data_IF_123309547135
#
_entry.id   IF_123309547135
#
_cell.length_a   1.000
_cell.length_b   1.000
_cell.length_c   1.000
_cell.angle_alpha   90.00
_cell.angle_beta   90.00
_cell.angle_gamma   90.00
#
_symmetry.space_group_name_H-M   'P 1'
#
loop_
_entity.id
_entity.type
_entity.pdbx_description
1 polymer ?
#
# COMPACT_ATOMS: atom_id res chain seq x y z
N UNK A 1 -4.73 33.74 7.16
CA UNK A 1 -5.57 32.97 6.74
C UNK A 1 -5.19 31.62 6.43
N UNK A 2 -5.85 30.68 7.13
CA UNK A 2 -5.79 28.95 7.16
C UNK A 2 -5.11 28.65 5.65
N UNK A 3 -4.03 27.96 5.38
CA UNK A 3 -3.65 27.73 4.04
C UNK A 3 -4.89 26.59 3.53
N UNK A 4 -4.89 26.49 2.27
CA UNK A 4 -6.14 26.18 2.16
C UNK A 4 -5.93 24.69 2.20
N UNK A 5 -7.31 24.01 3.08
CA UNK A 5 -7.42 22.56 3.53
C UNK A 5 -7.66 22.24 2.04
N UNK A 6 -6.97 21.05 1.53
CA UNK A 6 -7.06 20.34 -0.42
C UNK A 6 -8.51 19.72 -0.02
N UNK A 7 -8.67 19.60 -0.84
CA UNK A 7 -10.33 18.74 -0.84
C UNK A 7 -10.11 17.57 -0.15
N UNK A 8 -10.99 16.88 0.75
CA UNK A 8 -10.61 15.68 0.88
C UNK A 8 -10.41 14.56 -0.26
N UNK A 9 -11.40 14.46 -1.46
CA UNK A 9 -11.28 13.66 -2.47
C UNK A 9 -10.37 13.65 -3.36
N UNK A 10 -9.83 15.01 -3.18
CA UNK A 10 -8.64 15.66 -4.11
C UNK A 10 -7.07 14.48 -3.69
N UNK A 11 -6.85 14.84 -2.29
CA UNK A 11 -5.99 13.90 -1.50
C UNK A 11 -5.69 12.79 -2.32
N UNK A 12 -7.22 12.15 -1.88
CA UNK A 12 -6.80 10.88 -1.83
C UNK A 12 -7.14 10.33 -3.05
N UNK A 13 -7.19 11.09 -4.30
CA UNK A 13 -7.36 10.51 -5.49
C UNK A 13 -5.85 10.94 -5.93
N UNK A 14 -4.97 11.78 -5.73
CA UNK A 14 -3.87 12.08 -5.75
C UNK A 14 -2.84 11.40 -4.83
N UNK A 15 -3.59 10.73 -4.00
CA UNK A 15 -2.60 9.23 -3.42
C UNK A 15 -2.72 8.53 -3.97
N UNK A 16 -3.88 8.00 -4.35
CA UNK A 16 -3.96 6.69 -4.99
C UNK A 16 -3.10 6.62 -6.87
N UNK A 17 -3.11 7.74 -7.30
CA UNK A 17 -2.38 7.97 -8.06
C UNK A 17 -0.86 7.88 -8.12
N UNK A 18 -0.83 8.07 -7.41
CA UNK A 18 0.76 7.86 -6.51
C UNK A 18 1.18 6.61 -6.43
N UNK A 19 0.33 5.72 -5.69
CA UNK A 19 0.59 4.52 -5.53
C UNK A 19 0.19 3.32 -6.77
N UNK A 20 -0.95 4.25 -7.77
CA UNK A 20 -0.66 3.10 -8.85
C UNK A 20 0.77 3.52 -9.76
N UNK A 21 1.33 4.70 -9.57
CA UNK A 21 2.80 5.22 -10.33
C UNK A 21 3.65 3.95 -9.98
N UNK A 22 3.83 4.04 -8.50
CA UNK A 22 4.71 3.71 -7.89
C UNK A 22 4.76 2.14 -8.17
N UNK A 23 3.06 1.56 -8.03
CA UNK A 23 2.95 0.05 -7.86
C UNK A 23 3.74 -0.52 -9.17
N UNK A 24 3.05 0.34 -10.73
CA UNK A 24 3.47 -0.02 -11.81
C UNK A 24 5.02 -0.03 -12.28
N UNK A 25 5.75 0.91 -11.40
CA UNK A 25 7.02 1.24 -11.79
C UNK A 25 7.62 -0.36 -11.30
N UNK A 26 7.35 -0.57 -9.83
CA UNK A 26 8.16 -2.06 -9.45
C UNK A 26 7.50 -3.30 -9.95
N UNK A 27 6.61 -3.17 -10.59
CA UNK A 27 5.71 -4.47 -11.42
C UNK A 27 6.83 -4.72 -12.36
N UNK A 28 6.70 -3.14 -13.21
CA UNK A 28 7.86 -3.21 -14.27
C UNK A 28 9.18 -3.52 -14.22
N UNK A 29 9.65 -3.62 -12.95
CA UNK A 29 11.18 -4.20 -12.15
C UNK A 29 11.07 -5.60 -12.37
N UNK A 30 9.83 -6.10 -11.99
CA UNK A 30 9.43 -7.10 -11.22
C UNK A 30 9.65 -8.19 -12.61
N UNK A 31 9.18 -7.35 -13.68
CA UNK A 31 8.71 -8.21 -14.75
C UNK A 31 10.09 -8.17 -15.57
N UNK A 32 11.01 -7.58 -15.20
CA UNK A 32 12.35 -7.85 -15.51
C UNK A 32 13.37 -8.98 -15.18
N UNK A 33 13.05 -8.75 -13.54
CA UNK A 33 14.05 -9.36 -12.70
C UNK A 33 13.25 -11.33 -12.96
N UNK A 34 12.00 -11.70 -13.45
CA UNK A 34 11.54 -12.66 -13.81
C UNK A 34 11.48 -13.01 -14.81
N UNK A 35 11.82 -12.05 -15.95
CA UNK A 35 11.67 -12.65 -17.54
C UNK A 35 10.04 -12.36 -18.44
N UNK A 36 9.14 -12.10 -17.68
CA UNK A 36 7.91 -11.68 -17.95
C UNK A 36 7.93 -10.53 -18.73
N UNK A 37 8.28 -10.09 -19.94
CA UNK A 37 8.01 -8.92 -20.88
C UNK A 37 6.34 -9.42 -21.50
N UNK A 38 5.75 -10.16 -21.05
CA UNK A 38 4.48 -10.66 -21.57
C UNK A 38 3.29 -9.94 -20.81
N UNK A 39 3.77 -9.38 -19.92
CA UNK A 39 2.97 -8.93 -18.14
C UNK A 39 3.07 -6.86 -18.72
N UNK A 40 2.07 -6.47 -19.07
CA UNK A 40 1.83 -5.18 -19.07
C UNK A 40 1.96 -4.24 -17.42
N UNK A 41 2.76 -3.83 -16.91
CA UNK A 41 3.33 -3.65 -15.72
C UNK A 41 1.78 -2.67 -15.25
N UNK A 42 1.54 -1.84 -16.11
CA UNK A 42 0.35 -0.53 -15.68
C UNK A 42 -0.83 -1.81 -14.78
N UNK A 43 -1.11 -2.66 -15.70
CA UNK A 43 -2.54 -3.82 -14.98
C UNK A 43 -1.95 -4.21 -13.47
N UNK A 44 -0.88 -4.86 -13.84
CA UNK A 44 -0.08 -5.52 -12.16
C UNK A 44 0.01 -4.42 -11.24
N UNK A 45 0.17 -3.20 -11.81
CA UNK A 45 0.05 -2.36 -10.74
C UNK A 45 -1.19 -1.77 -10.25
N UNK A 46 -1.99 -1.85 -11.17
CA UNK A 46 -3.55 -1.55 -10.98
C UNK A 46 -3.90 -2.72 -9.76
N UNK A 47 -3.65 -3.89 -10.21
CA UNK A 47 -4.41 -4.60 -9.52
C UNK A 47 -4.02 -4.93 -7.95
N UNK A 48 -2.54 -4.42 -8.11
CA UNK A 48 -1.61 -4.60 -6.73
C UNK A 48 -2.23 -2.65 -5.81
N UNK A 49 -2.65 -1.78 -6.96
CA UNK A 49 -3.82 -1.08 -6.21
C UNK A 49 -5.03 -1.34 -5.37
N UNK A 50 -5.80 -1.77 -6.52
CA UNK A 50 -6.72 -2.52 -5.69
C UNK A 50 -6.88 -3.50 -4.54
N UNK A 51 -5.56 -4.39 -4.61
CA UNK A 51 -5.71 -5.15 -3.69
C UNK A 51 -5.75 -3.80 -2.10
N UNK A 52 -4.25 -3.30 -2.46
CA UNK A 52 -4.14 -2.70 -1.53
C UNK A 52 -4.94 -1.77 -0.39
N UNK A 53 -6.21 -1.20 -1.41
CA UNK A 53 -7.34 -0.75 -0.97
C UNK A 53 -8.57 -1.18 -0.29
N UNK A 54 -8.33 -2.61 -0.88
CA UNK A 54 -9.56 -3.49 -0.52
C UNK A 54 -8.75 -4.36 0.92
N UNK A 55 -7.68 -4.66 1.02
CA UNK A 55 -6.97 -5.03 2.42
C UNK A 55 -6.71 -3.98 3.20
N UNK A 56 -6.75 -2.60 3.11
CA UNK A 56 -6.94 -1.58 3.77
C UNK A 56 -8.05 -1.11 4.45
N UNK A 57 -9.10 -1.02 3.14
CA UNK A 57 -10.77 -1.22 4.01
C UNK A 57 -11.09 -2.48 5.22
N UNK A 58 -10.24 -3.65 4.55
CA UNK A 58 -10.54 -4.68 5.82
C UNK A 58 -9.75 -4.26 7.43
N UNK A 59 -8.78 -3.93 7.10
CA UNK A 59 -8.16 -3.51 8.21
C UNK A 59 -8.35 -2.57 8.89
N UNK A 60 -9.08 -1.59 8.55
CA UNK A 60 -10.18 -0.82 8.98
C UNK A 60 -11.15 -1.09 9.64
N UNK A 61 -11.66 -1.87 8.93
CA UNK A 61 -13.30 -2.31 9.57
C UNK A 61 -12.62 -3.21 10.43
N UNK A 62 -11.49 -4.58 11.04
CA UNK A 62 -11.71 -5.32 12.23
C UNK A 62 -10.84 -4.02 13.41
N UNK A 63 -10.01 -3.38 12.93
CA UNK A 63 -9.66 -2.66 13.71
C UNK A 63 -10.82 -1.45 14.27
N UNK A 64 -12.27 -1.20 13.41
CA UNK A 64 -13.26 -0.70 14.21
C UNK A 64 -14.22 -1.31 15.15
N UNK A 65 -13.76 -2.91 14.69
CA UNK A 65 -14.66 -3.77 15.46
C UNK A 65 -13.93 -4.14 16.61
N UNK A 66 -12.63 -4.17 17.11
CA UNK A 66 -11.74 -4.09 17.93
C UNK A 66 -11.82 -3.02 19.17
N UNK A 67 -11.70 -1.72 18.36
CA UNK A 67 -12.05 -0.12 19.37
C UNK A 67 -13.16 0.60 18.39
N UNK A 68 -14.33 0.22 19.18
CA UNK A 68 -15.42 1.24 18.52
C UNK A 68 -15.71 2.66 19.04
N UNK A 69 -14.24 2.46 19.90
CA UNK A 69 -14.57 4.02 20.52
C UNK A 69 -13.70 4.93 20.00
N UNK A 70 -12.47 4.45 19.49
CA UNK A 70 -11.49 4.69 18.56
C UNK A 70 -12.34 5.42 16.97
N UNK A 71 -12.41 7.33 17.35
CA UNK A 71 -12.89 7.98 16.09
C UNK A 71 -11.79 8.11 15.00
N UNK A 72 -11.78 8.14 13.78
CA UNK A 72 -10.97 8.32 12.79
C UNK A 72 -9.90 9.25 13.17
N UNK A 73 -9.95 10.02 13.98
CA UNK A 73 -8.90 10.61 14.65
C UNK A 73 -8.38 10.35 15.68
N UNK A 74 -8.89 9.21 16.84
CA UNK A 74 -8.06 8.96 17.63
C UNK A 74 -7.25 7.48 17.21
N UNK A 75 -7.66 6.98 16.16
CA UNK A 75 -6.87 5.68 15.60
C UNK A 75 -5.13 6.39 15.25
N UNK A 76 -5.08 7.41 15.19
CA UNK A 76 -3.86 8.27 14.86
C UNK A 76 -2.96 9.30 16.59
N UNK A 77 -3.90 9.49 17.12
CA UNK A 77 -3.98 10.43 18.24
C UNK A 77 -3.00 9.60 19.29
N UNK A 78 -2.92 8.33 19.44
CA UNK A 78 -2.17 7.56 20.46
C UNK A 78 -1.27 6.55 19.79
N UNK A 79 -0.86 6.20 18.87
CA UNK A 79 -0.06 5.16 18.64
C UNK A 79 0.02 5.37 16.78
N UNK A 80 0.77 6.11 16.24
CA UNK A 80 0.73 5.52 14.67
C UNK A 80 1.57 4.34 14.10
N UNK A 81 2.57 4.22 14.80
CA UNK A 81 3.03 3.25 14.81
C UNK A 81 2.90 1.74 14.86
N UNK A 82 2.11 1.83 16.12
CA UNK A 82 1.05 0.05 16.18
C UNK A 82 0.33 0.04 14.92
N UNK A 83 -0.43 1.23 14.57
CA UNK A 83 -1.06 0.72 12.93
C UNK A 83 -0.13 0.04 11.94
N UNK A 84 0.87 0.96 11.85
CA UNK A 84 1.84 1.20 10.68
C UNK A 84 2.54 -0.63 11.13
N UNK A 85 2.90 -0.96 11.81
CA UNK A 85 3.57 -2.08 12.55
C UNK A 85 2.34 -3.51 12.07
N UNK A 86 1.13 -3.57 12.38
CA UNK A 86 -0.02 -3.78 12.35
C UNK A 86 -0.36 -3.85 10.86
N UNK A 87 -0.05 -2.89 9.74
CA UNK A 87 -0.02 -3.29 8.34
C UNK A 87 0.94 -4.31 7.92
N UNK A 88 2.15 -4.64 8.68
CA UNK A 88 3.19 -5.42 8.34
C UNK A 88 3.04 -6.28 7.64
N UNK A 89 1.92 -7.39 8.67
CA UNK A 89 1.98 -8.80 7.75
C UNK A 89 1.11 -8.95 6.35
N UNK A 90 -0.06 -7.68 6.61
CA UNK A 90 -0.65 -7.21 5.47
C UNK A 90 0.23 -6.76 4.28
N UNK A 91 1.21 -6.29 4.21
CA UNK A 91 1.99 -5.48 3.40
C UNK A 91 2.72 -6.85 2.38
N UNK A 92 3.49 -7.62 3.57
CA UNK A 92 3.54 -9.27 3.07
C UNK A 92 2.91 -10.17 2.23
N UNK A 93 1.63 -9.89 2.75
CA UNK A 93 0.56 -11.07 1.97
C UNK A 93 0.42 -10.78 0.77
N UNK A 94 -0.07 -9.38 0.69
CA UNK A 94 0.00 -8.53 -0.34
C UNK A 94 0.84 -8.91 -1.64
N UNK A 95 2.16 -8.88 -1.51
CA UNK A 95 3.22 -8.83 -2.32
C UNK A 95 3.43 -10.11 -2.23
N UNK A 96 3.09 -11.19 -1.52
CA UNK A 96 3.26 -12.94 -1.95
C UNK A 96 1.95 -12.81 -2.67
N UNK A 97 0.75 -12.41 -2.54
CA UNK A 97 -0.19 -13.10 -3.65
C UNK A 97 -0.20 -12.66 -5.02
N UNK A 98 0.45 -11.28 -4.66
CA UNK A 98 1.15 -10.26 -6.08
C UNK A 98 2.05 -11.60 -7.04
N UNK A 99 3.39 -11.57 -6.23
CA UNK A 99 3.94 -12.39 -6.75
C UNK A 99 3.83 -14.01 -7.41
N UNK A 100 2.94 -14.62 -6.91
CA UNK A 100 2.25 -15.87 -6.86
C UNK A 100 1.20 -15.76 -8.07
N UNK A 101 0.69 -14.66 -8.24
CA UNK A 101 -0.50 -14.48 -9.15
C UNK A 101 0.41 -14.17 -10.52
N UNK A 102 1.19 -13.52 -10.83
CA UNK A 102 1.71 -13.03 -12.06
C UNK A 102 3.19 -13.27 -12.60
N UNK A 103 3.71 -13.87 -11.57
CA UNK A 103 5.14 -13.74 -11.60
C UNK A 103 5.95 -15.39 -11.70
N UNK A 104 5.62 -16.15 -10.20
CA UNK A 104 6.08 -16.96 -9.93
C UNK A 104 4.65 -18.42 -9.24
N UNK A 105 3.70 -18.69 -9.78
CA UNK A 105 2.67 -19.80 -9.40
C UNK A 105 3.44 -21.26 -8.94
N UNK A 106 4.20 -21.57 -9.67
CA UNK A 106 4.49 -22.80 -9.21
C UNK A 106 5.77 -22.55 -7.95
N UNK A 107 5.96 -21.34 -7.53
CA UNK A 107 6.81 -20.97 -6.73
C UNK A 107 8.19 -21.91 -6.34
N UNK A 108 9.17 -21.47 -7.89
CA UNK A 108 10.16 -22.79 -8.12
C UNK A 108 11.08 -21.82 -7.94
N UNK A 109 11.40 -20.45 -7.52
CA UNK A 109 12.13 -19.66 -6.86
C UNK A 109 11.83 -18.98 -5.35
N UNK A 110 11.42 -20.19 -4.35
CA UNK A 110 10.76 -19.61 -3.00
C UNK A 110 11.97 -18.12 -2.24
N UNK A 111 13.41 -18.77 -2.44
CA UNK A 111 14.50 -17.59 -1.85
C UNK A 111 14.11 -16.18 -2.51
N UNK A 112 14.04 -16.04 -4.19
CA UNK A 112 13.80 -15.04 -4.91
C UNK A 112 12.31 -14.68 -4.89
N UNK A 113 11.06 -15.11 -4.30
CA UNK A 113 9.95 -14.51 -3.79
C UNK A 113 10.07 -13.67 -2.60
N UNK A 114 10.87 -14.24 -1.78
CA UNK A 114 10.97 -13.70 -0.29
C UNK A 114 11.80 -12.38 -0.42
N UNK A 115 12.92 -12.86 -0.97
CA UNK A 115 13.38 -10.93 -1.89
C UNK A 115 12.80 -10.39 -2.41
N UNK A 116 11.86 -10.37 -3.06
CA UNK A 116 11.04 -9.62 -3.71
C UNK A 116 9.49 -9.21 -2.88
N UNK A 117 9.39 -10.02 -1.90
CA UNK A 117 7.85 -9.39 -0.89
C UNK A 117 8.42 -8.45 -0.28
N UNK A 118 9.76 -8.81 0.42
CA UNK A 118 10.87 -8.19 1.47
C UNK A 118 10.81 -6.52 1.18
N UNK A 119 11.46 -6.10 -0.52
CA UNK A 119 11.44 -5.15 -1.10
C UNK A 119 10.26 -4.51 -1.82
N UNK A 120 9.41 -5.24 -2.14
CA UNK A 120 8.24 -4.63 -2.60
C UNK A 120 7.37 -4.14 -0.92
N UNK A 121 7.37 -4.69 -0.03
CA UNK A 121 6.59 -4.11 1.42
C UNK A 121 7.40 -2.69 1.76
N UNK A 122 9.00 -3.08 1.59
CA UNK A 122 9.90 -1.32 2.11
C UNK A 122 9.18 -0.67 1.21
N UNK A 123 8.91 -0.61 -0.27
CA UNK A 123 8.70 -0.33 -1.38
C UNK A 123 6.75 0.18 -1.19
N UNK A 124 6.27 -0.12 -0.56
CA UNK A 124 5.07 0.29 -0.26
C UNK A 124 5.07 0.96 1.38
N UNK A 125 6.08 0.86 1.66
CA UNK A 125 6.16 2.14 2.97
C UNK A 125 6.59 3.28 2.29
N UNK A 126 7.48 3.51 1.78
CA UNK A 126 8.16 4.43 1.06
C UNK A 126 6.96 5.40 0.06
N UNK A 127 6.03 4.39 -0.45
CA UNK A 127 4.63 5.29 -1.45
C UNK A 127 3.63 5.83 -0.01
N UNK A 128 3.81 5.11 1.17
CA UNK A 128 2.93 6.06 2.18
C UNK A 128 3.73 6.99 2.46
N UNK A 129 4.77 7.32 2.53
CA UNK A 129 5.40 8.74 3.08
C UNK A 129 4.74 9.82 2.09
N UNK A 130 4.47 9.78 0.83
CA UNK A 130 3.67 11.21 0.57
C UNK A 130 2.37 11.73 1.90
N UNK A 131 1.66 10.25 1.89
CA UNK A 131 0.44 10.20 2.67
C UNK A 131 0.69 10.91 3.88
N UNK A 132 2.02 10.33 4.58
CA UNK A 132 2.64 11.07 6.00
C UNK A 132 2.74 11.89 6.00
N UNK A 133 3.56 12.81 4.65
CA UNK A 133 3.74 14.28 4.51
C UNK A 133 2.43 14.81 4.75
N UNK A 134 1.37 14.83 4.64
CA UNK A 134 0.30 15.02 4.09
C UNK A 134 -0.43 15.56 4.78
N UNK A 135 -0.55 14.58 6.31
CA UNK A 135 -0.89 13.90 7.13
C UNK A 135 -0.72 15.29 8.53
N UNK A 136 0.55 15.66 8.18
CA UNK A 136 1.69 16.53 8.89
C UNK A 136 1.10 17.95 8.67
N UNK A 137 1.38 18.09 7.19
CA UNK A 137 0.63 19.42 6.60
C UNK A 137 -0.61 19.66 7.25
N UNK A 138 -1.72 19.11 6.50
CA UNK A 138 -3.06 19.23 6.74
C UNK A 138 -3.87 18.35 7.93
N UNK A 139 -3.23 18.02 8.68
CA UNK A 139 -4.02 17.56 9.87
C UNK A 139 -5.17 16.56 9.10
N UNK A 140 -4.94 16.22 8.04
CA UNK A 140 -5.40 14.71 7.24
C UNK A 140 -4.56 13.62 6.70
N UNK A 141 -5.54 12.55 7.41
CA UNK A 141 -4.72 11.35 7.02
C UNK A 141 -5.26 10.30 6.31
N UNK A 142 -4.42 9.66 5.34
CA UNK A 142 -4.85 9.08 3.86
C UNK A 142 -3.91 7.94 3.68
N UNK A 143 -4.57 6.86 3.78
CA UNK A 143 -4.12 5.49 3.57
C UNK A 143 -5.00 5.07 3.31
N UNK A 144 -4.23 3.73 2.30
CA UNK A 144 -4.69 3.01 1.26
C UNK A 144 -3.68 1.59 1.67
#
# INVERSE_FOLDING_TARGET
MPAGVMHPGLGYATFCAIKFAGYSAAAHFLSVMYNRDDLASWKVGGVRTLIGMAAGAAYFGLWSLIDPSAPPRGMFGGFPYLYLAGLLPVRIAEWWVLIWLFYDRALRQPGKGWRMVGLGTIWSYVLDAPAMAGFIATAGFWVC
#
